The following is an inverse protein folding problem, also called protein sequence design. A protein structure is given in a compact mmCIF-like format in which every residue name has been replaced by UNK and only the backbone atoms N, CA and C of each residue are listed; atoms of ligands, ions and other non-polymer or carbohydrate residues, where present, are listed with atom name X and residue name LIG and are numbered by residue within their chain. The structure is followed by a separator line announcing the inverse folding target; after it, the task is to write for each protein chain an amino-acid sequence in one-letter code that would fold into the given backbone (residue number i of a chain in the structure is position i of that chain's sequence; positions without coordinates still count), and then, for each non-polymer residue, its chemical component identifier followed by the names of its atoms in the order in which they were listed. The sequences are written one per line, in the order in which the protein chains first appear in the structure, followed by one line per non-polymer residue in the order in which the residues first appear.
data_IF_152107753597
#
_entry.id   IF_152107753597
#
_cell.length_a   1.000
_cell.length_b   1.000
_cell.length_c   1.000
_cell.angle_alpha   90.00
_cell.angle_beta   90.00
_cell.angle_gamma   90.00
#
_symmetry.space_group_name_H-M   'P 1'
#
loop_
_entity.id
_entity.type
_entity.pdbx_description
1 polymer ?
#
# COMPACT_ATOMS: atom_id res chain seq x y z
N UNK A 1 -3.95 72.60 2.79
CA UNK A 1 -2.64 71.86 2.94
C UNK A 1 -2.82 70.73 3.77
N UNK A 2 -3.56 69.10 3.38
CA UNK A 2 -3.64 68.50 4.50
C UNK A 2 -2.09 67.56 4.81
N UNK A 3 -1.93 67.90 6.20
CA UNK A 3 -0.38 67.55 6.68
C UNK A 3 -1.28 65.98 7.04
N UNK A 4 -1.32 64.87 6.42
CA UNK A 4 -1.12 63.71 6.53
C UNK A 4 -0.13 63.42 7.83
N UNK A 5 -0.89 62.86 8.84
CA UNK A 5 -0.08 62.36 10.17
C UNK A 5 0.38 61.12 9.59
N UNK A 6 1.97 60.65 9.73
CA UNK A 6 2.94 59.95 9.33
C UNK A 6 2.64 58.86 10.21
N UNK A 7 2.07 59.21 11.92
CA UNK A 7 2.77 58.42 13.14
C UNK A 7 1.30 57.01 13.22
N UNK A 8 0.53 56.94 12.19
CA UNK A 8 -0.25 55.67 12.30
C UNK A 8 -0.09 54.45 11.26
N UNK A 9 0.87 54.89 10.60
CA UNK A 9 1.49 53.93 9.35
C UNK A 9 2.80 52.65 9.99
N UNK A 10 3.41 53.27 11.08
CA UNK A 10 4.27 52.93 11.68
C UNK A 10 3.67 52.01 12.57
N UNK A 11 2.83 51.87 13.90
CA UNK A 11 2.17 51.63 14.73
C UNK A 11 1.53 50.29 14.14
N UNK A 12 1.00 50.01 12.52
CA UNK A 12 0.20 49.01 11.69
C UNK A 12 1.43 47.84 11.83
N UNK A 13 2.68 48.64 11.44
CA UNK A 13 3.89 47.72 10.67
C UNK A 13 4.51 46.73 11.84
N UNK A 14 4.26 47.36 13.36
CA UNK A 14 4.49 46.85 14.44
C UNK A 14 4.03 45.14 14.86
N UNK A 15 3.03 45.61 14.70
CA UNK A 15 1.70 44.69 14.84
C UNK A 15 1.83 43.26 14.00
N UNK A 16 2.26 43.53 12.96
CA UNK A 16 2.35 42.62 11.78
C UNK A 16 3.70 41.80 11.85
N UNK A 17 4.40 42.50 12.63
CA UNK A 17 5.94 41.87 12.57
C UNK A 17 5.98 41.23 14.10
N UNK A 18 5.16 40.91 15.07
CA UNK A 18 5.31 40.29 16.10
C UNK A 18 4.25 38.65 15.91
N UNK A 19 3.14 38.95 14.95
CA UNK A 19 2.32 37.77 14.47
C UNK A 19 2.75 36.80 14.01
N UNK A 20 4.00 36.76 13.30
CA UNK A 20 4.91 35.93 12.58
C UNK A 20 5.65 34.95 13.58
N UNK A 21 6.07 36.18 14.48
CA UNK A 21 7.37 35.10 15.42
C UNK A 21 6.95 34.38 16.23
N UNK A 22 5.50 33.58 16.50
CA UNK A 22 4.65 33.13 17.34
C UNK A 22 5.03 31.56 17.11
N UNK A 23 4.70 31.41 15.98
CA UNK A 23 4.84 29.87 15.10
C UNK A 23 5.97 29.02 15.07
N UNK A 24 7.26 29.47 15.58
CA UNK A 24 8.21 28.87 15.78
C UNK A 24 8.83 28.22 16.85
N UNK A 25 8.25 28.90 18.18
CA UNK A 25 8.53 28.50 19.57
C UNK A 25 8.03 27.17 20.14
N UNK A 26 7.71 26.34 19.71
CA UNK A 26 7.20 25.46 20.63
C UNK A 26 7.73 24.41 20.02
N UNK A 27 9.18 23.38 20.47
CA UNK A 27 9.74 22.60 19.74
C UNK A 27 8.53 21.46 19.60
N UNK A 28 8.54 21.01 18.33
CA UNK A 28 8.24 19.73 18.42
C UNK A 28 8.19 18.66 19.36
N UNK A 29 7.37 18.46 20.09
CA UNK A 29 8.03 16.97 20.99
C UNK A 29 8.62 16.16 20.01
N UNK A 30 9.40 15.25 20.38
CA UNK A 30 9.73 14.37 19.85
C UNK A 30 8.86 13.53 19.78
N UNK A 31 8.81 12.54 18.45
CA UNK A 31 7.81 11.19 18.06
C UNK A 31 8.26 10.91 19.42
N UNK A 32 7.85 9.80 20.29
CA UNK A 32 8.13 8.79 20.70
C UNK A 32 8.82 7.73 19.81
N UNK A 33 9.87 6.63 20.36
CA UNK A 33 9.98 5.89 19.61
C UNK A 33 9.40 5.02 18.92
N UNK A 34 9.52 4.47 18.00
CA UNK A 34 8.45 3.40 18.13
C UNK A 34 8.29 2.41 19.22
N UNK A 35 7.21 1.69 19.66
CA UNK A 35 7.42 1.27 20.95
C UNK A 35 8.01 -0.37 20.70
N UNK A 36 8.79 -0.43 20.67
CA UNK A 36 9.36 -1.98 20.24
C UNK A 36 8.97 -2.98 21.31
N UNK A 37 8.34 -3.86 20.72
CA UNK A 37 7.63 -4.97 22.16
C UNK A 37 8.54 -5.46 21.82
N UNK A 38 9.61 -6.16 22.62
CA UNK A 38 10.56 -7.11 23.22
C UNK A 38 9.74 -8.39 22.73
N UNK A 39 8.91 -8.69 22.95
CA UNK A 39 8.27 -9.96 22.71
C UNK A 39 8.44 -10.78 21.28
N UNK A 40 8.21 -9.85 20.30
CA UNK A 40 7.50 -10.02 18.91
C UNK A 40 8.95 -9.92 18.36
N UNK A 41 8.98 -11.44 18.03
CA UNK A 41 10.29 -11.60 16.62
C UNK A 41 10.12 -10.90 15.69
N UNK A 42 10.90 -9.91 15.16
CA UNK A 42 11.18 -9.77 14.45
C UNK A 42 10.71 -10.44 12.81
N UNK A 43 10.13 -10.66 12.17
CA UNK A 43 8.96 -10.63 10.76
C UNK A 43 9.73 -10.21 9.90
N UNK A 44 10.39 -10.72 9.05
CA UNK A 44 10.63 -10.26 7.73
C UNK A 44 9.29 -9.82 6.85
N UNK A 45 9.10 -9.41 5.34
CA UNK A 45 8.19 -8.95 4.91
C UNK A 45 7.22 -10.40 4.43
N UNK A 46 6.50 -10.42 4.02
CA UNK A 46 5.84 -11.56 3.20
C UNK A 46 6.43 -11.37 1.67
N UNK A 47 6.91 -12.35 1.28
CA UNK A 47 7.75 -12.54 -0.22
C UNK A 47 6.45 -13.82 -1.18
N UNK A 48 6.11 -12.93 -2.42
CA UNK A 48 5.15 -13.72 -3.54
C UNK A 48 6.21 -14.32 -4.64
N UNK A 49 5.46 -15.61 -4.62
CA UNK A 49 6.70 -16.14 -5.63
C UNK A 49 5.41 -16.58 -6.72
N UNK A 50 5.44 -16.51 -8.25
CA UNK A 50 6.46 -15.28 -8.61
C UNK A 50 6.69 -14.18 -8.38
N UNK A 51 7.76 -13.30 -8.38
CA UNK A 51 7.71 -12.39 -8.18
C UNK A 51 7.05 -11.10 -9.55
N UNK A 52 7.30 -11.74 -10.64
CA UNK A 52 6.63 -11.41 -11.94
C UNK A 52 5.54 -11.95 -12.69
N UNK A 53 4.65 -11.97 -13.48
CA UNK A 53 3.87 -12.61 -13.66
C UNK A 53 3.98 -12.96 -15.44
N UNK A 54 4.14 -14.12 -16.40
CA UNK A 54 3.80 -14.25 -17.19
C UNK A 54 3.07 -13.80 -18.43
N UNK A 55 3.58 -13.11 -19.64
CA UNK A 55 2.45 -12.87 -20.79
C UNK A 55 1.29 -13.58 -20.55
N UNK A 56 0.50 -12.86 -21.28
CA UNK A 56 -0.92 -13.76 -21.54
C UNK A 56 -1.51 -13.76 -23.09
N UNK A 57 -1.68 -13.76 -23.74
CA UNK A 57 -2.78 -14.18 -25.04
C UNK A 57 -4.11 -14.03 -24.85
N UNK A 58 -5.07 -12.81 -25.66
CA UNK A 58 -6.50 -13.04 -25.61
C UNK A 58 -7.03 -14.39 -26.32
N UNK A 59 -8.12 -14.98 -25.54
CA UNK A 59 -8.61 -16.07 -26.15
C UNK A 59 -7.44 -17.18 -25.95
N UNK A 60 -7.14 -17.14 -25.31
CA UNK A 60 -6.31 -18.53 -24.62
C UNK A 60 -6.20 -18.40 -22.78
N UNK A 61 -6.84 -19.95 -22.68
CA UNK A 61 -6.89 -19.92 -21.44
C UNK A 61 -5.16 -19.49 -20.51
N UNK A 62 -5.33 -19.10 -19.39
CA UNK A 62 -4.22 -18.44 -18.51
C UNK A 62 -4.58 -18.99 -17.22
N UNK A 63 -3.47 -19.73 -16.85
CA UNK A 63 -3.53 -20.28 -15.30
C UNK A 63 -1.64 -20.09 -14.55
N UNK A 64 -1.95 -19.11 -13.80
CA UNK A 64 -0.58 -18.65 -12.80
C UNK A 64 -0.82 -18.62 -11.42
N UNK A 65 -0.30 -19.73 -10.41
CA UNK A 65 0.23 -19.99 -9.51
C UNK A 65 1.08 -18.67 -8.61
N UNK A 66 0.01 -17.55 -7.73
CA UNK A 66 0.76 -16.68 -6.81
C UNK A 66 0.60 -17.82 -5.53
N UNK A 67 1.91 -17.92 -4.80
CA UNK A 67 2.13 -18.64 -3.22
C UNK A 67 3.16 -17.40 -2.84
N UNK A 68 2.42 -17.48 -1.51
CA UNK A 68 2.83 -16.39 -0.21
C UNK A 68 4.03 -17.34 0.70
N UNK A 69 4.79 -16.55 0.82
CA UNK A 69 5.93 -17.22 1.51
C UNK A 69 7.01 -16.27 2.64
N UNK A 70 7.78 -16.80 3.56
CA UNK A 70 7.89 -16.14 4.98
C UNK A 70 6.69 -15.50 5.60
N UNK A 71 5.61 -16.54 5.71
CA UNK A 71 4.41 -16.10 6.53
C UNK A 71 4.52 -16.99 7.90
N UNK A 72 4.92 -16.58 8.53
CA UNK A 72 4.72 -17.37 10.39
C UNK A 72 3.20 -18.19 9.86
N UNK A 73 2.40 -17.95 10.21
CA UNK A 73 0.87 -18.31 10.18
C UNK A 73 0.43 -18.48 9.02
N UNK A 74 -1.07 -19.49 8.98
CA UNK A 74 -1.04 -19.32 7.69
C UNK A 74 -1.88 -18.17 7.05
N UNK A 75 -2.45 -18.34 5.84
CA UNK A 75 -2.62 -17.10 5.08
C UNK A 75 -3.88 -17.45 5.20
N UNK A 76 -4.75 -15.98 5.82
CA UNK A 76 -6.20 -16.06 5.74
C UNK A 76 -7.37 -15.76 4.45
N UNK A 77 -6.39 -14.64 3.78
CA UNK A 77 -6.81 -14.29 2.61
C UNK A 77 -5.83 -13.76 1.46
N UNK A 78 -6.55 -13.57 0.35
CA UNK A 78 -5.82 -12.87 -1.00
C UNK A 78 -7.02 -12.01 -1.52
N UNK A 79 -6.39 -10.70 -1.67
CA UNK A 79 -7.91 -9.73 -2.28
C UNK A 79 -7.41 -9.09 -3.18
N UNK A 80 -7.71 -8.53 -4.30
CA UNK A 80 -7.80 -9.11 -5.61
C UNK A 80 -8.45 -7.09 -6.06
N UNK A 81 -8.57 -6.17 -6.24
CA UNK A 81 -9.63 -5.35 -6.91
C UNK A 81 -10.31 -6.04 -8.21
N UNK A 82 -11.42 -6.40 -8.55
CA UNK A 82 -11.59 -7.44 -10.13
C UNK A 82 -11.42 -6.35 -10.86
N UNK A 83 -12.23 -5.36 -10.64
CA UNK A 83 -11.66 -4.08 -12.23
C UNK A 83 -10.56 -3.69 -12.67
N UNK A 84 -9.51 -4.21 -11.55
CA UNK A 84 -7.72 -4.29 -12.15
C UNK A 84 -7.59 -5.15 -12.98
N UNK A 85 -8.15 -6.16 -12.33
CA UNK A 85 -7.54 -7.52 -13.47
C UNK A 85 -8.48 -7.64 -14.97
N UNK A 86 -6.97 -8.23 -16.07
CA UNK A 86 -7.54 -7.91 -16.95
C UNK A 86 -9.27 -8.91 -17.11
N UNK A 87 -9.90 -8.08 -18.37
CA UNK A 87 -11.31 -8.69 -18.59
C UNK A 87 -11.49 -10.62 -19.01
N UNK A 88 -12.37 -11.49 -18.25
CA UNK A 88 -12.27 -12.64 -18.17
C UNK A 88 -10.94 -13.57 -16.83
N UNK A 89 -10.05 -13.09 -16.34
CA UNK A 89 -9.36 -13.40 -15.50
C UNK A 89 -10.01 -13.19 -14.43
N UNK A 90 -9.90 -14.06 -13.17
CA UNK A 90 -9.68 -14.26 -11.78
C UNK A 90 -8.83 -14.59 -10.71
N UNK A 91 -8.94 -14.38 -9.74
CA UNK A 91 -8.61 -14.99 -8.55
C UNK A 91 -8.92 -16.06 -7.46
N UNK A 92 -8.39 -16.79 -7.63
CA UNK A 92 -8.84 -17.55 -6.95
C UNK A 92 -8.29 -18.42 -5.74
N UNK A 93 -8.47 -18.62 -4.35
CA UNK A 93 -8.22 -19.23 -3.58
C UNK A 93 -7.93 -20.56 -3.68
N UNK A 94 -6.78 -21.08 -3.40
CA UNK A 94 -6.37 -22.45 -3.53
C UNK A 94 -6.72 -23.17 -2.26
N UNK A 95 -8.12 -23.88 -1.50
CA UNK A 95 -8.16 -24.54 -0.75
C UNK A 95 -7.59 -24.92 0.07
N UNK A 96 -6.29 -26.20 -0.54
CA UNK A 96 -5.71 -27.21 -0.24
C UNK A 96 -4.21 -26.95 0.35
N UNK A 97 -3.59 -25.31 -0.92
CA UNK A 97 -2.53 -24.91 0.05
C UNK A 97 -3.00 -23.31 0.26
N UNK A 98 -2.71 -23.15 2.00
CA UNK A 98 -3.33 -21.87 2.15
C UNK A 98 -2.99 -20.82 2.01
N UNK A 99 -1.59 -21.15 1.26
CA UNK A 99 -0.46 -19.67 1.39
C UNK A 99 -0.50 -19.52 -0.62
N UNK A 100 -1.58 -20.37 -1.10
CA UNK A 100 -1.46 -20.47 -2.59
C UNK A 100 -2.66 -19.88 -3.16
N UNK A 101 -2.88 -18.56 -3.90
CA UNK A 101 -4.23 -18.37 -4.95
C UNK A 101 -3.52 -18.54 -6.38
N UNK A 102 -4.19 -18.50 -6.97
CA UNK A 102 -4.46 -18.88 -8.83
C UNK A 102 -5.03 -17.75 -9.63
N UNK A 103 -4.56 -17.48 -10.05
CA UNK A 103 -5.00 -16.22 -11.35
C UNK A 103 -5.14 -17.62 -12.98
N UNK A 104 -6.58 -17.18 -13.06
CA UNK A 104 -7.68 -18.34 -13.92
C UNK A 104 -8.59 -17.81 -14.52
N UNK A 105 -8.76 -18.17 -15.81
CA UNK A 105 -9.46 -17.82 -16.95
C UNK A 105 -8.86 -17.42 -18.87
N UNK A 106 -9.78 -17.23 -19.11
CA UNK A 106 -9.25 -16.57 -20.32
C UNK A 106 -9.54 -14.80 -20.99
N UNK A 107 -8.18 -14.01 -21.06
CA UNK A 107 -7.97 -12.73 -21.04
C UNK A 107 -9.02 -12.39 -22.29
N UNK A 108 -10.03 -11.64 -22.42
CA UNK A 108 -10.50 -11.14 -23.34
C UNK A 108 -10.03 -10.21 -24.46
N UNK A 109 -9.45 -9.22 -23.91
CA UNK A 109 -8.94 -7.86 -24.57
C UNK A 109 -7.31 -7.71 -24.48
N UNK A 110 -6.68 -7.34 -25.48
CA UNK A 110 -5.23 -7.12 -25.35
C UNK A 110 -5.08 -6.07 -24.51
N UNK A 111 -4.06 -5.76 -23.95
CA UNK A 111 -3.13 -4.48 -23.51
C UNK A 111 -2.70 -5.19 -22.43
N UNK A 112 -1.90 -3.62 -21.32
CA UNK A 112 -1.60 -4.14 -20.22
C UNK A 112 -2.10 -3.59 -18.91
N UNK A 113 -2.13 -4.72 -18.25
CA UNK A 113 -3.18 -4.46 -17.15
C UNK A 113 -2.54 -4.75 -15.82
N UNK A 114 -2.29 -3.54 -14.65
CA UNK A 114 -1.44 -3.59 -13.54
C UNK A 114 -2.41 -3.25 -12.52
N UNK A 115 -2.45 -4.63 -11.43
CA UNK A 115 -3.25 -4.70 -10.65
C UNK A 115 -2.22 -5.15 -9.39
N UNK A 116 -2.88 -4.82 -7.84
CA UNK A 116 -2.39 -5.11 -6.91
C UNK A 116 -3.01 -6.80 -6.06
N UNK A 117 -2.06 -7.14 -5.53
CA UNK A 117 -2.63 -8.52 -4.30
C UNK A 117 -2.28 -8.00 -3.07
N UNK A 118 -3.30 -8.03 -2.19
CA UNK A 118 -3.01 -7.54 -0.73
C UNK A 118 -3.23 -9.15 -0.33
N UNK A 119 -2.49 -9.54 1.08
CA UNK A 119 -2.73 -10.57 1.83
C UNK A 119 -2.17 -10.38 2.97
N UNK A 120 -3.36 -10.87 3.86
CA UNK A 120 -3.02 -11.49 5.16
C UNK A 120 -3.18 -12.51 5.78
N UNK A 121 -2.38 -12.63 7.02
CA UNK A 121 -2.21 -13.67 7.56
C UNK A 121 -2.94 -13.69 9.05
N UNK A 122 -3.30 -14.84 9.70
CA UNK A 122 -4.19 -15.15 10.55
C UNK A 122 -3.03 -14.54 12.11
N UNK A 123 -3.82 -13.60 12.87
CA UNK A 123 -3.20 -13.36 13.97
C UNK A 123 -3.70 -14.11 15.18
N UNK A 124 -2.84 -14.72 15.89
CA UNK A 124 -2.77 -16.05 16.68
C UNK A 124 -3.11 -15.34 18.43
N UNK A 125 -1.43 -15.96 18.63
CA UNK A 125 -0.96 -15.11 19.97
C UNK A 125 0.05 -13.93 19.77
N UNK A 126 -0.03 -13.69 18.47
CA UNK A 126 1.24 -12.75 18.00
C UNK A 126 0.28 -11.38 17.01
N UNK A 127 0.44 -11.11 16.48
CA UNK A 127 0.00 -9.77 15.01
C UNK A 127 0.24 -11.08 13.56
N UNK A 128 -1.19 -10.70 13.36
CA UNK A 128 -0.90 -11.15 11.63
C UNK A 128 0.06 -10.55 10.61
N UNK A 129 0.48 -10.81 9.68
CA UNK A 129 1.39 -10.53 8.86
C UNK A 129 0.28 -10.07 7.61
N UNK A 130 1.07 -9.15 7.08
CA UNK A 130 -0.07 -8.68 6.03
C UNK A 130 1.51 -8.28 5.19
N UNK A 131 0.74 -8.15 3.58
CA UNK A 131 1.66 -7.91 2.63
C UNK A 131 0.77 -7.48 1.25
N UNK A 132 1.39 -7.12 0.55
CA UNK A 132 1.27 -6.54 -0.89
C UNK A 132 2.26 -6.75 -1.93
N UNK A 133 1.49 -7.10 -3.20
CA UNK A 133 2.35 -7.50 -4.34
C UNK A 133 1.51 -6.67 -5.51
N UNK A 134 2.25 -5.32 -6.01
CA UNK A 134 2.09 -5.36 -7.98
C UNK A 134 2.44 -6.13 -8.62
N UNK A 135 1.38 -6.52 -9.84
CA UNK A 135 1.92 -7.13 -10.95
C UNK A 135 1.37 -6.15 -11.99
N UNK A 136 2.03 -7.09 -12.96
CA UNK A 136 1.25 -6.27 -14.29
C UNK A 136 2.21 -7.75 -14.78
N UNK A 137 0.48 -7.70 -16.23
CA UNK A 137 0.06 -9.04 -16.76
C UNK A 137 0.00 -8.07 -18.40
N UNK A 138 1.28 -8.45 -18.92
CA UNK A 138 1.23 -7.98 -20.63
C UNK A 138 0.31 -9.21 -21.14
N UNK A 139 -1.23 -8.81 -22.09
CA UNK A 139 -2.20 -9.89 -22.80
C UNK A 139 -1.62 -9.01 -23.94
N UNK A 140 -1.14 -10.01 -25.26
CA UNK A 140 -0.88 -10.17 -26.33
C UNK A 140 -2.20 -10.53 -27.08
#
# INVERSE_FOLDING_TARGET
MKQIRWTSLFSLLLVFAFSTACLTLFPRSPEPPPTQNWNEPERGPLKFDPPELPAAKAGVPYEVEIKVTQNMTPVGDFIVDPDTLPPGLELVIVKEGKDTARITGTPEKAGTYTFRVDVWCYGTMVNGQTGSQEYTIEVE
#
